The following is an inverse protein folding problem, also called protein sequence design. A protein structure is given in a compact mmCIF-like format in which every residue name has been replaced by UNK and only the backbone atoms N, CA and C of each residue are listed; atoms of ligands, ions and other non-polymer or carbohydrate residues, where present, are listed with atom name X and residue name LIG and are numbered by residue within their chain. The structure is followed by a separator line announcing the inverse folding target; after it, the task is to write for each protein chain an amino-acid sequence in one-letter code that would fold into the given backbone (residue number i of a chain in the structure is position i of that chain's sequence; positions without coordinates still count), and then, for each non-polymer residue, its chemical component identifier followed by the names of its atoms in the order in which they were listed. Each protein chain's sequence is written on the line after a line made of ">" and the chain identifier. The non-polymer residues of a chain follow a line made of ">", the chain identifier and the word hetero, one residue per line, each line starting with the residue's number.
data_IF_402854116933
#
_entry.id   IF_402854116933
#
_cell.length_a   1.000
_cell.length_b   1.000
_cell.length_c   1.000
_cell.angle_alpha   90.00
_cell.angle_beta   90.00
_cell.angle_gamma   90.00
#
_symmetry.space_group_name_H-M   'P 1'
#
loop_
_entity.id
_entity.type
_entity.pdbx_description
1 polymer ?
#
# COMPACT_ATOMS: atom_id res chain seq x y z
N UNK A 1 21.53 -19.00 -7.13
CA UNK A 1 21.00 -18.68 -5.69
C UNK A 1 20.68 -17.42 -6.01
N UNK A 2 19.34 -17.49 -5.57
CA UNK A 2 19.17 -15.90 -4.97
C UNK A 2 18.03 -15.75 -3.39
N UNK A 3 18.26 -16.90 -3.35
CA UNK A 3 17.13 -17.46 -1.77
C UNK A 3 17.88 -16.26 -0.46
N UNK A 4 18.95 -16.16 0.06
CA UNK A 4 19.25 -15.14 0.88
C UNK A 4 19.23 -13.27 0.90
N UNK A 5 19.27 -12.87 -0.73
CA UNK A 5 19.45 -11.70 -1.05
C UNK A 5 17.59 -10.88 -0.88
N UNK A 6 16.84 -12.49 -1.76
CA UNK A 6 15.50 -12.24 -1.46
C UNK A 6 14.70 -12.65 -0.18
N UNK A 7 15.03 -13.70 0.47
CA UNK A 7 15.03 -13.50 1.73
C UNK A 7 15.13 -12.40 2.64
N UNK A 8 16.06 -11.79 2.52
CA UNK A 8 16.27 -10.30 3.39
C UNK A 8 16.17 -9.42 2.40
N UNK A 9 15.51 -9.07 1.42
CA UNK A 9 14.09 -8.23 0.81
C UNK A 9 12.97 -8.49 1.56
N UNK A 10 12.78 -9.93 1.73
CA UNK A 10 11.35 -10.10 2.00
C UNK A 10 11.26 -10.01 3.49
N UNK A 11 12.78 -9.96 4.33
CA UNK A 11 12.51 -9.79 5.86
C UNK A 11 12.45 -8.13 5.99
N UNK A 12 12.85 -7.21 5.16
CA UNK A 12 13.15 -6.33 4.68
C UNK A 12 12.07 -5.50 4.27
N UNK A 13 10.74 -5.18 5.05
CA UNK A 13 9.23 -4.51 4.84
C UNK A 13 8.49 -4.90 6.05
N UNK A 14 8.87 -5.54 6.89
CA UNK A 14 8.01 -6.10 7.84
C UNK A 14 7.73 -5.04 8.89
N UNK A 15 6.08 -4.60 9.15
CA UNK A 15 6.04 -3.19 10.06
C UNK A 15 5.91 -3.62 11.59
N UNK A 16 7.46 -4.08 11.82
CA UNK A 16 7.46 -4.89 13.04
C UNK A 16 7.98 -3.45 14.03
N UNK A 17 8.46 -2.02 13.43
CA UNK A 17 8.57 -1.22 13.85
C UNK A 17 7.40 -0.35 14.26
N UNK A 18 6.49 -0.50 13.45
CA UNK A 18 4.81 0.24 12.99
C UNK A 18 4.05 -0.38 14.45
N UNK A 19 2.97 0.36 15.02
CA UNK A 19 1.93 -0.40 15.77
C UNK A 19 0.99 -0.58 14.65
N UNK A 20 1.21 -2.15 13.96
CA UNK A 20 -0.14 -2.64 13.42
C UNK A 20 -1.22 -2.61 13.73
N UNK A 21 -1.76 -2.05 14.69
CA UNK A 21 -3.08 -1.78 15.85
C UNK A 21 -3.74 -0.25 15.19
N UNK A 22 -2.63 0.93 14.85
CA UNK A 22 -2.84 1.56 14.73
C UNK A 22 -3.85 2.06 13.63
N UNK A 23 -5.22 2.38 13.89
CA UNK A 23 -6.09 2.41 12.97
C UNK A 23 -5.96 3.74 11.77
N UNK A 24 -5.32 5.07 12.13
CA UNK A 24 -4.89 6.14 11.27
C UNK A 24 -3.43 5.81 10.40
N UNK A 25 -3.01 4.50 10.57
CA UNK A 25 -1.79 4.19 9.69
C UNK A 25 -2.31 3.20 9.13
N UNK A 26 -3.29 2.62 9.46
CA UNK A 26 -3.57 1.46 8.41
C UNK A 26 -4.68 2.13 7.76
N UNK A 27 -6.17 3.09 8.02
CA UNK A 27 -6.28 3.84 7.30
C UNK A 27 -5.34 4.78 6.07
N UNK A 28 -4.42 5.26 6.62
CA UNK A 28 -3.61 5.79 5.07
C UNK A 28 -2.86 4.96 4.44
N UNK A 29 -2.45 3.76 4.79
CA UNK A 29 -1.54 2.88 3.92
C UNK A 29 -3.11 2.78 2.85
N UNK A 30 -4.61 1.91 3.31
CA UNK A 30 -5.51 1.46 2.41
C UNK A 30 -5.77 2.80 1.45
N UNK A 31 -5.90 3.79 2.04
CA UNK A 31 -6.08 5.11 0.91
C UNK A 31 -4.88 5.31 -0.16
N UNK A 32 -4.09 5.47 0.28
CA UNK A 32 -3.26 5.51 -0.50
C UNK A 32 -3.08 4.47 -1.55
N UNK A 33 -3.24 3.55 -1.42
CA UNK A 33 -2.99 2.11 -2.06
C UNK A 33 -4.27 1.97 -2.69
N UNK A 34 -5.47 2.67 -2.85
CA UNK A 34 -6.84 2.30 -2.98
C UNK A 34 -6.70 3.21 -4.59
N UNK A 35 -6.09 4.38 -4.23
CA UNK A 35 -5.84 5.79 -5.07
C UNK A 35 -4.91 5.18 -6.13
N UNK A 36 -4.58 4.33 -5.96
CA UNK A 36 -3.33 3.89 -7.43
C UNK A 36 -4.13 2.80 -7.73
N UNK A 37 -4.94 2.13 -7.51
CA UNK A 37 -5.98 0.82 -7.84
C UNK A 37 -7.18 1.62 -8.58
N UNK A 38 -7.43 2.91 -8.36
CA UNK A 38 -8.69 3.33 -8.83
C UNK A 38 -8.39 4.28 -9.96
N UNK A 39 -7.09 4.49 -9.90
CA UNK A 39 -6.56 5.58 -10.77
C UNK A 39 -7.03 5.69 -12.55
N UNK A 40 -7.57 4.60 -12.94
CA UNK A 40 -7.84 4.28 -14.21
C UNK A 40 -9.13 4.08 -14.00
N UNK A 41 -10.03 4.19 -13.17
CA UNK A 41 -11.12 3.88 -12.82
C UNK A 41 -11.69 2.47 -12.86
N UNK A 42 -11.00 1.29 -13.34
CA UNK A 42 -11.32 -0.24 -13.27
C UNK A 42 -10.78 -0.64 -12.02
N UNK A 43 -11.48 -1.00 -10.83
CA UNK A 43 -10.70 -2.26 -10.40
C UNK A 43 -10.61 -3.63 -10.27
N UNK A 44 -10.00 -4.40 -10.42
CA UNK A 44 -9.97 -5.34 -10.87
C UNK A 44 -9.89 -6.53 -9.84
N UNK A 45 -10.27 -7.85 -9.41
CA UNK A 45 -10.18 -8.58 -9.16
C UNK A 45 -8.91 -9.31 -8.28
N UNK A 46 -7.76 -8.88 -9.14
CA UNK A 46 -6.45 -9.29 -8.74
C UNK A 46 -5.89 -8.35 -8.01
N UNK A 47 -5.95 -6.65 -8.78
CA UNK A 47 -5.61 -5.95 -7.38
C UNK A 47 -6.26 -5.64 -6.26
N UNK A 48 -7.83 -6.29 -6.04
CA UNK A 48 -8.09 -5.66 -4.79
C UNK A 48 -7.97 -7.03 -3.96
N UNK A 49 -7.09 -8.23 -4.64
CA UNK A 49 -6.66 -9.77 -3.80
C UNK A 49 -5.31 -9.13 -3.59
N UNK A 50 -4.35 -8.23 -4.11
CA UNK A 50 -3.43 -8.01 -3.99
C UNK A 50 -3.53 -7.19 -2.61
N UNK A 51 -4.12 -6.00 -2.43
CA UNK A 51 -4.71 -5.05 -1.50
C UNK A 51 -4.95 -5.40 -0.42
N UNK A 52 -6.22 -6.84 -0.78
CA UNK A 52 -6.35 -7.88 1.12
C UNK A 52 -5.46 -8.39 1.19
N UNK A 53 -4.14 -9.18 0.57
CA UNK A 53 -3.10 -9.94 1.12
C UNK A 53 -2.07 -9.09 1.56
N UNK A 54 -2.06 -7.46 1.50
CA UNK A 54 -0.91 -6.76 1.91
C UNK A 54 -1.17 -6.43 3.61
N UNK A 55 -2.62 -6.29 3.66
CA UNK A 55 -3.18 -5.54 4.98
C UNK A 55 -3.11 -7.39 5.73
N UNK A 56 -3.85 -8.40 5.31
CA UNK A 56 -3.48 -9.98 5.89
C UNK A 56 -2.26 -10.06 6.10
N UNK A 57 -1.18 -9.76 5.49
CA UNK A 57 0.20 -10.31 5.93
C UNK A 57 0.89 -9.18 6.98
N UNK A 58 0.87 -7.90 6.23
CA UNK A 58 1.79 -6.67 7.12
C UNK A 58 0.49 -6.57 8.33
N UNK A 59 -0.22 -6.38 8.20
CA UNK A 59 -1.14 -5.73 9.37
C UNK A 59 -2.12 -6.77 10.18
N UNK A 60 -2.27 -7.96 9.61
CA UNK A 60 -2.58 -9.27 10.21
C UNK A 60 -4.02 -8.76 10.25
N UNK A 61 -5.20 -8.05 9.37
CA UNK A 61 -6.20 -8.24 9.77
C UNK A 61 -6.84 -9.25 8.97
N UNK A 62 -8.29 -9.71 9.03
CA UNK A 62 -9.08 -10.50 9.15
C UNK A 62 -9.99 -9.76 7.38
N UNK A 63 -10.53 -10.89 7.14
CA UNK A 63 -11.64 -10.60 5.38
C UNK A 63 -12.75 -9.58 6.21
N UNK A 64 -12.93 -9.48 7.10
CA UNK A 64 -14.09 -8.71 7.60
C UNK A 64 -13.74 -6.99 8.04
N UNK A 65 -12.54 -6.71 8.40
CA UNK A 65 -11.72 -5.92 8.62
C UNK A 65 -11.09 -5.40 7.30
N UNK A 66 -10.94 -5.89 6.77
CA UNK A 66 -10.10 -5.77 5.19
C UNK A 66 -11.09 -5.24 4.09
N UNK A 67 -12.19 -5.82 4.46
CA UNK A 67 -13.64 -5.19 3.06
C UNK A 67 -13.98 -3.99 3.89
N UNK A 68 -14.29 -3.92 4.90
CA UNK A 68 -14.48 -2.31 6.06
C UNK A 68 -13.56 -1.25 5.35
N UNK A 69 -12.26 -1.65 5.91
CA UNK A 69 -10.77 -0.60 5.30
C UNK A 69 -10.75 -0.30 3.56
N UNK A 70 -11.22 -1.34 2.86
CA UNK A 70 -11.42 -1.18 1.56
C UNK A 70 -12.88 -0.19 1.23
N UNK A 71 -13.97 -0.53 1.85
CA UNK A 71 -15.08 0.71 1.49
C UNK A 71 -14.32 1.97 2.60
N UNK A 72 -14.09 2.14 3.36
CA UNK A 72 -13.22 3.38 3.66
C UNK A 72 -12.45 4.10 2.97
N UNK A 73 -11.75 3.37 1.96
CA UNK A 73 -10.59 4.22 1.70
C UNK A 73 -11.23 4.83 -0.09
N UNK A 74 -12.15 3.95 -0.42
CA UNK A 74 -12.97 4.56 -1.51
C UNK A 74 -14.21 5.96 -1.01
N UNK A 75 -14.44 5.64 0.01
CA UNK A 75 -14.85 7.32 0.94
C UNK A 75 -14.19 8.61 0.88
N UNK A 76 -12.63 7.78 1.58
CA UNK A 76 -11.72 8.64 1.38
C UNK A 76 -10.48 8.85 0.58
N UNK A 77 -11.33 8.61 -0.97
CA UNK A 77 -9.96 9.00 -1.66
C UNK A 77 -9.50 9.94 -2.31
N UNK A 78 -10.82 11.22 -1.94
CA UNK A 78 -10.51 12.48 -2.29
C UNK A 78 -9.42 12.77 -1.33
N UNK A 79 -9.14 12.31 -0.16
CA UNK A 79 -8.16 12.99 0.72
C UNK A 79 -6.92 12.15 0.68
N UNK A 80 -6.54 11.63 -0.49
CA UNK A 80 -5.81 11.31 -0.79
C UNK A 80 -3.87 12.05 -0.12
N UNK A 81 -3.96 13.13 -0.19
CA UNK A 81 -3.03 13.82 -0.37
C UNK A 81 -2.91 14.28 1.38
N UNK A 82 -3.84 14.16 1.95
CA UNK A 82 -4.05 14.20 3.87
C UNK A 82 -3.42 12.82 3.62
N UNK A 83 -4.04 11.67 3.52
CA UNK A 83 -3.70 10.45 3.89
C UNK A 83 -1.80 10.25 3.45
N UNK A 84 -1.88 10.63 2.71
CA UNK A 84 0.13 10.59 2.38
C UNK A 84 1.05 11.32 3.26
N UNK A 85 0.20 12.72 3.33
CA UNK A 85 1.03 13.59 4.54
C UNK A 85 1.16 12.49 5.68
N UNK A 86 0.12 11.86 6.60
CA UNK A 86 -0.09 11.36 7.73
C UNK A 86 0.81 10.08 7.66
N UNK A 87 0.85 9.58 6.37
CA UNK A 87 1.50 8.45 5.76
C UNK A 87 3.14 8.92 6.05
N UNK A 88 4.38 9.92 5.56
CA UNK A 88 4.79 9.79 5.62
C UNK A 88 5.19 10.33 6.87
N UNK A 89 4.71 11.09 7.87
CA UNK A 89 4.88 11.11 9.02
C UNK A 89 5.13 10.31 9.99
N UNK A 90 4.21 9.13 9.63
CA UNK A 90 4.15 8.00 10.37
C UNK A 90 5.55 7.17 10.05
N UNK A 91 6.07 6.90 8.80
CA UNK A 91 6.67 5.80 7.71
C UNK A 91 7.93 6.16 7.40
N UNK A 92 8.51 8.04 7.54
CA UNK A 92 9.36 8.81 7.01
C UNK A 92 11.01 8.00 7.99
N UNK A 93 10.26 7.95 9.38
CA UNK A 93 11.62 7.57 10.24
C UNK A 93 12.31 5.50 9.77
N UNK A 94 11.43 5.23 8.40
CA UNK A 94 11.39 3.79 8.51
C UNK A 94 11.44 3.35 7.22
N UNK A 95 12.84 3.63 6.37
CA UNK A 95 13.10 3.69 4.86
C UNK A 95 12.73 2.07 4.56
N UNK A 96 12.63 0.57 5.54
CA UNK A 96 12.48 -0.19 4.94
C UNK A 96 10.44 -0.50 5.15
N UNK A 97 9.93 0.52 5.64
CA UNK A 97 8.33 0.45 5.42
C UNK A 97 7.88 1.15 4.10
N UNK A 98 8.83 2.30 3.39
CA UNK A 98 8.87 3.17 2.41
C UNK A 98 8.99 1.87 1.13
N UNK A 99 10.08 1.31 1.18
CA UNK A 99 10.27 0.43 0.47
C UNK A 99 9.38 -0.54 0.19
N UNK A 100 8.92 -1.15 0.84
CA UNK A 100 7.74 -2.03 1.55
C UNK A 100 6.39 -1.50 0.86
N UNK A 101 6.16 -0.07 0.87
CA UNK A 101 4.52 0.59 0.18
C UNK A 101 5.29 0.32 -1.43
N UNK A 102 6.39 0.66 -1.98
CA UNK A 102 6.67 0.94 -2.65
C UNK A 102 6.52 -0.73 -3.90
N UNK A 103 7.29 -1.85 -3.00
CA UNK A 103 6.56 -3.08 -3.64
C UNK A 103 5.25 -3.48 -3.87
N UNK A 104 4.75 -2.80 -2.78
CA UNK A 104 3.05 -3.56 -2.73
C UNK A 104 2.57 -2.44 -3.78
N UNK A 105 2.65 -1.31 -4.47
CA UNK A 105 2.15 -0.53 -5.11
C UNK A 105 2.90 -1.13 -6.74
N UNK A 106 4.47 -1.35 -7.05
CA UNK A 106 4.22 -1.88 -7.88
C UNK A 106 3.90 -3.50 -8.28
N UNK A 107 3.57 -4.60 -7.50
CA UNK A 107 3.25 -5.36 -7.23
C UNK A 107 1.38 -5.74 -8.05
N UNK A 108 0.67 -4.55 -7.23
CA UNK A 108 -0.65 -4.21 -7.84
C UNK A 108 -0.56 -3.78 -9.34
N UNK A 109 -0.04 -2.56 -9.88
CA UNK A 109 -0.06 -2.12 -11.27
C UNK A 109 0.53 -3.13 -12.34
N UNK A 110 1.38 -4.20 -11.77
CA UNK A 110 2.05 -5.05 -12.95
C UNK A 110 1.35 -6.73 -13.14
N UNK A 111 0.01 -6.68 -12.37
CA UNK A 111 -0.78 -7.88 -12.10
C UNK A 111 -1.33 -7.68 -13.47
N UNK A 112 -2.47 -6.64 -13.89
CA UNK A 112 -3.29 -6.57 -15.22
C UNK A 112 -2.41 -6.29 -16.70
N UNK A 113 -1.29 -5.61 -16.61
CA UNK A 113 -0.33 -5.29 -17.56
C UNK A 113 -0.49 -3.42 -17.15
N UNK A 114 0.65 -2.78 -17.60
CA UNK A 114 1.07 -1.84 -17.82
C UNK A 114 -0.19 -0.66 -17.57
N UNK A 115 -0.31 0.08 -16.75
CA UNK A 115 -1.76 1.37 -17.09
C UNK A 115 -0.94 2.78 -16.50
N UNK A 116 -0.83 3.06 -17.71
CA UNK A 116 -0.07 5.23 -17.73
C UNK A 116 -0.26 5.88 -16.57
N UNK A 117 -1.85 5.39 -16.17
CA UNK A 117 -2.32 6.52 -15.05
C UNK A 117 -2.30 5.65 -13.68
N UNK A 118 -2.19 4.77 -13.50
CA UNK A 118 -1.81 3.67 -11.92
C UNK A 118 0.03 4.20 -12.05
N UNK A 119 0.52 4.00 -13.04
CA UNK A 119 2.08 4.85 -13.23
C UNK A 119 2.31 6.29 -12.47
N UNK A 120 1.37 6.86 -12.74
CA UNK A 120 1.73 8.52 -12.43
C UNK A 120 1.19 8.37 -11.31
N UNK A 121 0.17 7.87 -10.90
CA UNK A 121 0.42 7.97 -8.72
C UNK A 121 1.32 7.48 -8.18
N UNK A 122 1.74 6.04 -9.17
CA UNK A 122 2.89 5.62 -8.39
C UNK A 122 4.08 6.52 -8.41
N UNK A 123 4.68 7.17 -9.11
CA UNK A 123 5.41 8.15 -9.47
C UNK A 123 4.82 9.21 -8.38
N UNK A 124 4.19 9.94 -8.13
CA UNK A 124 4.19 11.07 -7.32
C UNK A 124 4.46 10.70 -5.44
N UNK A 125 3.35 9.06 -5.59
CA UNK A 125 3.71 8.63 -3.79
C UNK A 125 5.38 8.16 -3.99
N UNK A 126 6.06 8.22 -5.04
CA UNK A 126 7.54 8.00 -4.50
C UNK A 126 8.44 9.19 -4.21
N UNK A 127 7.80 10.38 -5.28
CA UNK A 127 8.73 11.43 -5.19
C UNK A 127 8.05 12.48 -3.80
N UNK A 128 7.34 11.53 -3.45
CA UNK A 128 6.51 12.43 -1.92
C UNK A 128 7.20 11.55 -0.48
N UNK A 129 7.82 10.36 -1.09
CA UNK A 129 8.65 9.50 0.36
C UNK A 129 10.09 9.87 -0.03
N UNK A 130 10.68 10.07 -1.12
CA UNK A 130 12.03 9.70 -1.25
C UNK A 130 12.84 11.21 -1.65
#
# INVERSE_FOLDING_TARGET
>A
MPSKLREWFDELGHLNHLDKKDITLQRAFAVVIYHVINADKVETEKEKKRFSSFFKNDFSLDNLEIDQLHREASQFDKDFDTYLDVLKEKIGAYPEVELKLMQTLNSIMVTEGFNEKEFLEFEKIRDALF
#
